data_IF_279051268144
#
_entry.id   IF_279051268144
#
_cell.length_a   1.000
_cell.length_b   1.000
_cell.length_c   1.000
_cell.angle_alpha   90.00
_cell.angle_beta   90.00
_cell.angle_gamma   90.00
#
_symmetry.space_group_name_H-M   'P 1'
#
loop_
_entity.id
_entity.type
_entity.pdbx_description
1 polymer ?
#
# COMPACT_ATOMS: atom_id res chain seq x y z
N UNK A 1 -13.27 1.56 0.59
CA UNK A 1 -13.10 2.46 0.49
C UNK A 1 -11.34 3.25 0.93
N UNK A 2 -10.92 4.23 0.62
CA UNK A 2 -9.69 4.56 1.89
C UNK A 2 -10.38 5.36 2.89
N UNK A 3 -11.45 6.06 2.61
CA UNK A 3 -12.14 6.95 3.66
C UNK A 3 -12.90 6.13 5.05
N UNK A 4 -13.12 4.93 4.02
CA UNK A 4 -13.21 3.98 5.70
C UNK A 4 -12.33 2.66 6.09
N UNK A 5 -11.05 2.64 5.37
CA UNK A 5 -9.73 2.64 6.06
C UNK A 5 -9.58 3.82 7.12
N UNK A 6 -9.26 4.88 6.60
CA UNK A 6 -8.83 5.56 7.85
C UNK A 6 -9.79 6.34 8.93
N UNK A 7 -11.35 5.68 9.05
CA UNK A 7 -12.09 5.44 9.84
C UNK A 7 -11.74 4.32 10.94
N UNK A 8 -11.19 3.13 10.44
CA UNK A 8 -11.14 1.78 10.91
C UNK A 8 -10.39 1.39 10.38
N UNK A 9 -8.41 2.02 11.00
CA UNK A 9 -7.04 1.52 9.86
C UNK A 9 -7.07 -0.03 10.79
N UNK A 10 -7.70 -0.70 11.42
CA UNK A 10 -7.37 -2.07 12.05
C UNK A 10 -7.84 -3.14 11.29
N UNK A 11 -8.91 -3.08 9.98
CA UNK A 11 -9.07 -3.49 9.05
C UNK A 11 -8.61 -4.50 8.15
N UNK A 12 -7.24 -4.10 8.14
CA UNK A 12 -6.78 -4.22 7.04
C UNK A 12 -5.31 -4.48 7.57
N UNK A 13 -4.21 -5.58 7.35
CA UNK A 13 -2.57 -5.66 7.74
C UNK A 13 -2.32 -4.23 6.57
N UNK A 14 -1.24 -3.86 7.13
CA UNK A 14 -0.60 -2.78 6.56
C UNK A 14 0.58 -2.88 6.44
N UNK A 15 1.30 -1.78 5.15
CA UNK A 15 2.28 -2.21 4.55
C UNK A 15 2.90 -0.94 4.28
N UNK A 16 4.23 -0.44 5.29
CA UNK A 16 5.21 1.09 5.26
C UNK A 16 5.85 1.06 4.01
N UNK A 17 6.15 2.12 2.87
CA UNK A 17 6.95 2.39 1.84
C UNK A 17 7.72 3.64 2.31
N UNK A 18 8.72 3.46 2.38
CA UNK A 18 9.41 4.71 2.39
C UNK A 18 9.07 5.86 1.76
N UNK A 19 9.78 7.26 2.26
CA UNK A 19 9.24 8.39 1.91
C UNK A 19 9.22 8.61 -0.47
N UNK A 20 10.34 7.77 -0.80
CA UNK A 20 10.59 8.23 -1.90
C UNK A 20 9.67 7.52 -2.81
N UNK A 21 9.06 5.95 -2.55
CA UNK A 21 7.56 5.65 -3.10
C UNK A 21 6.44 6.40 -2.79
N UNK A 22 5.99 7.63 -2.21
CA UNK A 22 4.97 8.19 -1.93
C UNK A 22 4.22 8.81 -3.50
N UNK A 23 5.36 9.72 -4.10
CA UNK A 23 4.72 10.12 -4.72
C UNK A 23 3.84 9.31 -5.98
N UNK A 24 5.03 8.09 -6.17
CA UNK A 24 4.45 7.26 -7.05
C UNK A 24 3.49 6.61 -7.01
N UNK A 25 2.90 6.35 -5.64
CA UNK A 25 2.07 5.60 -5.15
C UNK A 25 0.48 6.47 -5.26
N UNK A 26 0.98 7.59 -4.94
CA UNK A 26 -0.37 8.43 -5.66
C UNK A 26 -0.22 9.08 -6.88
N UNK A 27 0.28 8.39 -7.45
CA UNK A 27 -0.18 8.67 -8.84
C UNK A 27 -0.19 6.98 -9.31
N UNK A 28 -1.30 6.18 -8.75
CA UNK A 28 -1.09 4.84 -9.42
C UNK A 28 -0.09 3.85 -9.64
N UNK A 29 0.72 3.82 -9.05
CA UNK A 29 1.79 3.03 -9.39
C UNK A 29 1.76 2.14 -8.70
N UNK A 30 2.18 0.71 -9.02
CA UNK A 30 2.62 -0.42 -8.01
C UNK A 30 3.52 -0.19 -7.34
N UNK A 31 3.88 -1.04 -6.23
CA UNK A 31 4.56 -1.11 -5.12
C UNK A 31 5.72 -1.98 -5.60
N UNK A 32 6.66 -1.64 -5.83
CA UNK A 32 8.04 -2.27 -6.30
C UNK A 32 8.46 -3.02 -4.94
N UNK A 33 9.01 -4.41 -5.06
CA UNK A 33 9.58 -4.70 -3.51
C UNK A 33 10.97 -3.96 -2.73
N UNK A 34 11.71 -2.95 -3.56
CA UNK A 34 12.81 -2.68 -3.03
C UNK A 34 12.09 -1.34 -2.41
N UNK A 35 10.94 -0.73 -3.16
CA UNK A 35 10.26 -0.20 -1.81
C UNK A 35 9.70 -0.65 -0.49
N UNK A 36 9.86 -1.67 0.00
CA UNK A 36 9.53 -2.22 1.15
C UNK A 36 10.38 -3.15 1.53
N UNK A 37 11.52 -2.74 1.09
CA UNK A 37 12.83 -3.44 1.66
C UNK A 37 13.73 -2.39 2.13
N UNK A 38 13.40 -1.33 1.87
CA UNK A 38 14.58 -0.24 2.36
C UNK A 38 13.88 0.20 4.04
N UNK A 39 15.14 0.78 4.87
CA UNK A 39 15.41 1.24 5.82
C UNK A 39 13.94 1.81 6.23
N UNK A 40 13.25 2.71 5.87
CA UNK A 40 12.12 3.31 5.94
C UNK A 40 11.15 2.77 5.73
N UNK A 41 10.90 1.79 5.07
CA UNK A 41 9.89 0.22 5.00
C UNK A 41 9.70 -0.25 6.00
N UNK A 42 8.11 -1.05 6.42
CA UNK A 42 8.05 -2.03 7.11
C UNK A 42 7.36 -2.43 7.00
N UNK A 43 7.09 -3.92 6.95
CA UNK A 43 6.18 -5.37 6.69
C UNK A 43 5.59 -5.84 7.83
N UNK A 44 4.07 -5.82 7.87
CA UNK A 44 3.26 -7.12 8.31
C UNK A 44 3.67 -8.51 7.65
N UNK A 45 3.62 -9.28 8.75
CA UNK A 45 3.42 -10.94 7.83
C UNK A 45 2.17 -10.87 6.85
N UNK A 46 2.29 -10.97 6.10
CA UNK A 46 1.25 -11.41 4.61
C UNK A 46 1.53 -12.23 3.84
N UNK A 47 0.36 -13.34 3.31
CA UNK A 47 0.37 -13.90 1.91
C UNK A 47 0.15 -13.19 1.15
N UNK A 48 0.52 -14.03 0.03
CA UNK A 48 0.57 -13.33 -1.49
C UNK A 48 -1.12 -13.13 -1.95
N UNK A 49 -1.24 -12.67 -2.10
CA UNK A 49 -3.03 -12.50 -2.68
C UNK A 49 -3.78 -11.93 -1.45
N UNK A 50 -3.13 -11.32 -0.34
CA UNK A 50 -3.96 -10.69 0.89
C UNK A 50 -4.25 -8.87 0.06
N UNK A 51 -5.19 -8.66 0.54
CA UNK A 51 -5.26 -7.33 0.95
C UNK A 51 -4.49 -6.42 1.86
N UNK A 52 -4.18 -5.11 1.23
CA UNK A 52 -3.25 -4.67 2.58
C UNK A 52 -3.07 -2.93 1.99
N UNK A 53 -3.11 -2.66 3.32
CA UNK A 53 -3.30 -0.88 3.45
C UNK A 53 -1.62 -0.52 2.66
N UNK A 54 -1.17 0.53 2.23
CA UNK A 54 -0.09 0.85 2.11
C UNK A 54 -0.11 2.37 2.91
N UNK A 55 1.02 2.01 3.54
CA UNK A 55 1.20 3.19 4.45
C UNK A 55 2.40 4.09 3.96
N UNK A 56 3.16 5.06 4.49
CA UNK A 56 4.43 5.71 4.65
C UNK A 56 4.88 6.52 5.45
N UNK A 57 5.95 6.55 5.33
CA UNK A 57 6.69 6.81 6.98
C UNK A 57 6.53 8.51 6.96
N UNK A 58 6.11 8.25 8.31
CA UNK A 58 5.47 10.05 8.89
C UNK A 58 4.48 10.36 8.47
N UNK A 59 3.45 9.01 7.70
CA UNK A 59 2.28 9.70 7.58
C UNK A 59 0.97 8.77 8.27
N UNK A 60 0.29 9.34 8.66
CA UNK A 60 -1.09 8.79 10.06
C UNK A 60 -1.93 7.99 8.95
N UNK A 61 -2.37 8.52 7.68
CA UNK A 61 -3.17 7.35 7.27
C UNK A 61 -3.12 6.75 6.04
N UNK A 62 -3.67 5.74 5.46
CA UNK A 62 -2.94 5.19 3.97
C UNK A 62 -2.94 6.05 3.28
N UNK A 63 -1.99 5.66 2.22
CA UNK A 63 -2.08 6.26 0.76
C UNK A 63 -2.77 5.55 -0.49
N UNK A 64 -2.73 4.17 -0.06
CA UNK A 64 -3.45 2.87 -0.62
C UNK A 64 -4.03 2.07 -0.21
N UNK A 65 -4.56 1.52 -1.05
CA UNK A 65 -5.04 -0.20 -1.14
C UNK A 65 -4.71 -1.04 -2.06
N UNK A 66 -4.04 -1.97 -1.87
CA UNK A 66 -3.63 -3.13 -2.47
C UNK A 66 -3.99 -4.12 -2.01
N UNK A 67 -3.32 -5.52 -3.44
CA UNK A 67 -3.04 -6.68 -3.12
C UNK A 67 -1.70 -7.14 -3.21
N UNK A 68 -1.46 -8.13 -2.07
CA UNK A 68 0.20 -8.52 -2.35
C UNK A 68 0.35 -9.73 -3.70
N UNK A 69 1.37 -9.31 -4.65
CA UNK A 69 1.52 -10.16 -5.62
C UNK A 69 2.55 -11.20 -5.15
N UNK A 70 3.90 -10.97 -4.09
CA UNK A 70 4.52 -11.89 -3.41
C UNK A 70 3.96 -11.78 -2.02
N UNK A 71 4.39 -12.61 -1.10
CA UNK A 71 4.20 -12.80 0.13
C UNK A 71 5.52 -11.92 0.38
N UNK A 72 5.18 -11.28 2.09
CA UNK A 72 6.40 -10.31 2.67
C UNK A 72 7.61 -11.56 2.71
N UNK A 73 7.73 -12.19 3.09
CA UNK A 73 8.84 -13.35 3.00
C UNK A 73 9.44 -13.07 1.21
N UNK A 74 8.52 -13.75 0.77
CA UNK A 74 9.29 -13.63 -0.75
C UNK A 74 9.66 -12.08 -1.37
N UNK A 75 8.89 -10.70 -1.05
CA UNK A 75 9.16 -9.96 -1.43
C UNK A 75 10.56 -9.32 -0.35
N UNK A 76 11.20 -9.91 0.84
CA UNK A 76 12.37 -9.91 1.18
C UNK A 76 13.43 -10.56 0.66
N UNK A 77 13.14 -11.48 0.70
CA UNK A 77 14.54 -12.63 0.08
C UNK A 77 14.58 -12.27 -1.65
N UNK A 78 13.66 -11.96 -2.58
CA UNK A 78 14.02 -11.84 -4.10
C UNK A 78 13.99 -10.16 -4.20
N UNK A 79 13.36 -9.74 -3.38
CA UNK A 79 13.73 -8.05 -3.73
C UNK A 79 14.16 -7.68 -5.07
N UNK A 80 12.71 -8.14 -6.01
CA UNK A 80 13.19 -7.72 -7.69
C UNK A 80 11.21 -8.10 -7.76
N UNK A 81 10.98 -6.88 -8.48
CA UNK A 81 9.51 -7.19 -8.98
C UNK A 81 8.25 -6.52 -8.44
N UNK A 82 7.21 -6.59 -8.57
CA UNK A 82 6.04 -5.89 -8.03
C UNK A 82 5.90 -6.35 -6.44
N UNK A 83 5.73 -6.20 -5.32
CA UNK A 83 5.36 -6.79 -4.00
C UNK A 83 3.73 -6.44 -4.24
N UNK A 84 3.32 -5.16 -4.03
CA UNK A 84 2.01 -4.85 -3.80
C UNK A 84 1.43 -4.28 -4.98
N UNK A 85 0.47 -4.82 -5.74
CA UNK A 85 -0.49 -4.17 -6.64
C UNK A 85 -1.60 -2.96 -6.66
N UNK A 86 -1.23 -2.21 -6.65
CA UNK A 86 -2.48 -0.87 -6.49
C UNK A 86 -3.33 -1.08 -7.01
N UNK A 87 -4.24 -0.76 -6.50
CA UNK A 87 -5.90 -1.19 -6.35
C UNK A 87 -7.04 0.30 -6.11
N UNK A 88 -6.31 1.09 -5.18
CA UNK A 88 -7.29 1.90 -4.70
C UNK A 88 -6.45 2.87 -4.21
N UNK A 89 -5.87 4.45 -4.11
CA UNK A 89 -4.91 5.35 -4.18
C UNK A 89 -5.81 6.73 -3.82
N UNK A 90 -5.40 7.26 -2.54
CA UNK A 90 -5.65 8.94 -2.35
C UNK A 90 -5.60 9.73 -3.88
N UNK A 91 -6.64 10.48 -3.72
CA UNK A 91 -7.29 11.58 -5.49
C UNK A 91 -7.18 10.97 -6.50
N UNK A 92 -7.43 9.86 -6.55
CA UNK A 92 -8.01 8.57 -7.77
C UNK A 92 -9.79 8.91 -8.10
N UNK A 93 -10.23 8.39 -9.11
CA UNK A 93 -11.05 8.69 -9.07
C UNK A 93 -12.02 8.35 -8.25
N UNK A 94 -11.88 7.03 -7.48
CA UNK A 94 -12.85 6.52 -6.93
C UNK A 94 -13.23 7.55 -5.50
N UNK A 95 -11.31 8.36 -5.01
CA UNK A 95 -11.45 9.22 -3.74
C UNK A 95 -12.25 10.60 -3.75
N UNK A 96 -12.02 10.96 -5.12
CA UNK A 96 -12.92 12.27 -6.04
C UNK A 96 -14.29 12.06 -5.96
N UNK A 97 -14.60 10.58 -6.28
CA UNK A 97 -16.43 10.43 -6.80
C UNK A 97 -16.96 10.98 -5.59
N UNK A 98 -18.23 11.54 -6.15
CA UNK A 98 -18.95 12.51 -4.99
C UNK A 98 -20.30 11.06 -4.57
N UNK A 99 -20.26 10.84 -3.05
CA UNK A 99 -21.50 10.26 -2.91
C UNK A 99 -22.39 10.14 -3.77
N UNK A 100 -23.02 9.06 -4.46
CA UNK A 100 -24.19 9.13 -5.20
C UNK A 100 -25.05 8.37 -3.85
N UNK A 101 -25.97 9.26 -4.21
CA UNK A 101 -27.34 8.97 -2.90
C UNK A 101 -28.19 8.24 -4.17
#
# INVERSE_FOLDING_TARGET
TLRLLHKYPFFLPWQQVDKGAIRFVLSGANIMCPGLTSPGAIMTQAPKGTVVAVMAEGKQHALAVGTTALSTEDIAKVNKGIGIENCHYLNDGLWQMKPIK
#
